data_IF_618230365124
#
_entry.id   IF_618230365124
#
_cell.length_a   1.000
_cell.length_b   1.000
_cell.length_c   1.000
_cell.angle_alpha   90.00
_cell.angle_beta   90.00
_cell.angle_gamma   90.00
#
_symmetry.space_group_name_H-M   'P 1'
#
loop_
_entity.id
_entity.type
_entity.pdbx_description
1 polymer ?
#
# COMPACT_ATOMS: atom_id res chain seq x y z
N UNK A 1 23.47 4.17 -26.69
CA UNK A 1 24.37 5.24 -25.58
C UNK A 1 25.79 5.24 -25.40
N UNK A 2 26.68 6.00 -25.83
CA UNK A 2 28.26 6.02 -25.67
C UNK A 2 28.90 5.70 -24.31
N UNK A 3 30.08 5.19 -24.46
CA UNK A 3 30.42 5.00 -23.41
C UNK A 3 30.66 6.45 -22.00
N UNK A 4 30.64 7.31 -22.77
CA UNK A 4 30.55 8.56 -22.40
C UNK A 4 29.33 9.59 -21.29
N UNK A 5 28.41 8.98 -22.55
CA UNK A 5 26.62 9.79 -22.31
C UNK A 5 26.59 8.68 -21.19
N UNK A 6 27.00 6.88 -20.67
CA UNK A 6 26.71 6.61 -19.07
C UNK A 6 27.42 7.36 -18.41
N UNK A 7 28.36 7.65 -18.44
CA UNK A 7 29.31 8.26 -17.59
C UNK A 7 28.74 9.38 -16.78
N UNK A 8 28.36 10.24 -17.92
CA UNK A 8 27.78 11.52 -17.57
C UNK A 8 26.38 11.33 -16.61
N UNK A 9 25.56 10.20 -17.01
CA UNK A 9 24.43 9.70 -16.37
C UNK A 9 24.41 9.43 -15.35
N UNK A 10 25.96 8.59 -14.75
CA UNK A 10 26.03 8.24 -13.91
C UNK A 10 26.25 9.22 -12.72
N UNK A 11 27.40 10.14 -13.42
CA UNK A 11 27.76 11.70 -12.46
C UNK A 11 26.13 12.03 -12.02
N UNK A 12 24.97 12.44 -12.90
CA UNK A 12 24.15 13.37 -12.71
C UNK A 12 23.53 12.24 -11.27
N UNK A 13 23.26 10.91 -11.29
CA UNK A 13 22.37 10.45 -10.45
C UNK A 13 23.55 10.26 -8.84
N UNK A 14 24.67 10.50 -8.77
CA UNK A 14 25.46 10.18 -7.82
C UNK A 14 25.13 11.32 -7.01
N UNK A 15 25.47 12.91 -8.03
CA UNK A 15 25.07 14.02 -7.78
C UNK A 15 23.52 14.19 -7.35
N UNK A 16 22.39 13.79 -7.80
CA UNK A 16 21.34 13.67 -7.05
C UNK A 16 21.08 12.90 -5.91
N UNK A 17 21.74 11.83 -5.64
CA UNK A 17 21.81 11.15 -4.49
C UNK A 17 22.13 12.06 -3.08
N UNK A 18 23.37 12.40 -3.67
CA UNK A 18 24.15 13.56 -2.51
C UNK A 18 23.74 14.86 -1.93
N UNK A 19 22.84 15.01 -2.93
CA UNK A 19 22.20 16.92 -2.49
C UNK A 19 21.36 16.88 -2.72
N UNK A 20 20.19 15.81 -2.98
CA UNK A 20 18.50 16.04 -2.81
C UNK A 20 18.60 15.34 -1.54
N UNK A 21 17.81 16.22 -0.43
CA UNK A 21 16.94 15.96 0.43
C UNK A 21 15.88 14.41 0.62
N UNK A 22 15.88 14.34 -0.19
CA UNK A 22 15.10 12.86 -0.23
C UNK A 22 16.28 11.78 -0.18
N UNK A 23 17.37 11.50 -0.66
CA UNK A 23 18.20 10.21 -0.70
C UNK A 23 18.60 10.45 0.93
N UNK A 24 18.92 11.65 1.52
CA UNK A 24 19.65 11.82 3.10
C UNK A 24 19.59 10.79 4.07
N UNK A 25 20.14 10.06 4.29
CA UNK A 25 20.49 8.83 5.41
C UNK A 25 19.70 7.62 4.60
N UNK A 26 19.74 7.53 3.15
CA UNK A 26 19.54 6.41 2.45
C UNK A 26 20.93 5.75 1.78
N UNK A 27 21.38 4.34 2.23
CA UNK A 27 22.07 3.80 1.98
C UNK A 27 21.88 2.62 0.49
N UNK A 28 23.06 2.34 -0.14
CA UNK A 28 22.91 2.16 -1.27
C UNK A 28 24.24 0.89 -1.05
N UNK A 29 24.31 -0.29 -1.34
CA UNK A 29 25.62 -1.01 -1.60
C UNK A 29 25.65 -1.37 -3.14
N UNK A 30 25.33 -0.28 -4.05
CA UNK A 30 25.75 -0.47 -5.43
C UNK A 30 26.06 0.83 -6.06
N UNK A 31 26.64 1.43 -6.64
CA UNK A 31 27.43 2.66 -7.53
C UNK A 31 25.98 3.18 -8.06
N UNK A 32 26.00 4.62 -8.28
CA UNK A 32 24.99 5.11 -9.88
C UNK A 32 25.38 4.63 -11.26
N UNK A 33 26.99 4.53 -11.27
CA UNK A 33 27.10 3.50 -12.45
C UNK A 33 26.62 2.24 -12.78
N UNK A 34 26.32 1.01 -11.87
CA UNK A 34 25.83 0.12 -12.22
C UNK A 34 24.66 0.41 -12.02
N UNK A 35 23.32 1.31 -11.54
CA UNK A 35 21.91 1.45 -12.18
C UNK A 35 22.18 2.04 -13.15
N UNK A 36 23.01 2.99 -14.11
CA UNK A 36 23.09 2.92 -15.20
C UNK A 36 22.97 2.11 -16.48
N UNK A 37 24.10 1.64 -16.19
CA UNK A 37 24.14 0.10 -16.86
C UNK A 37 23.06 -0.85 -17.26
N UNK A 38 22.32 -1.25 -15.98
CA UNK A 38 20.74 -1.52 -15.71
C UNK A 38 19.87 -1.23 -16.39
N UNK A 39 20.12 0.13 -16.71
CA UNK A 39 19.06 0.77 -17.07
C UNK A 39 18.98 0.69 -19.01
N UNK A 40 17.84 0.73 -19.93
CA UNK A 40 17.79 0.32 -21.14
C UNK A 40 18.05 1.32 -21.69
N UNK A 41 18.52 1.22 -22.98
CA UNK A 41 18.34 2.48 -23.69
C UNK A 41 17.63 3.52 -24.41
N UNK A 42 16.21 3.35 -23.49
CA UNK A 42 15.04 4.12 -23.74
C UNK A 42 14.53 4.60 -22.17
N UNK A 43 14.78 5.26 -21.49
CA UNK A 43 14.11 5.54 -20.23
C UNK A 43 12.38 5.67 -20.65
N UNK A 44 11.62 5.04 -19.81
CA UNK A 44 10.45 4.35 -19.27
C UNK A 44 9.86 5.37 -18.59
N UNK A 45 8.97 6.82 -18.98
CA UNK A 45 8.51 7.31 -17.82
C UNK A 45 7.20 6.30 -17.14
N UNK A 46 7.88 6.38 -15.78
CA UNK A 46 6.03 5.74 -15.08
C UNK A 46 5.53 6.79 -13.85
N UNK A 47 4.69 7.47 -15.23
CA UNK A 47 4.11 8.99 -14.65
C UNK A 47 3.21 8.84 -13.29
N UNK A 48 2.31 7.89 -12.94
CA UNK A 48 1.52 7.74 -11.63
C UNK A 48 2.48 7.45 -10.61
N UNK A 49 3.16 6.38 -10.98
CA UNK A 49 4.29 6.43 -9.58
C UNK A 49 5.31 7.37 -9.51
N UNK A 50 5.62 7.88 -9.93
CA UNK A 50 6.64 8.55 -9.58
C UNK A 50 6.05 10.05 -8.98
N UNK A 51 4.51 10.84 -9.95
CA UNK A 51 3.50 11.47 -8.92
C UNK A 51 3.67 11.01 -7.88
N UNK A 52 2.54 10.16 -7.33
CA UNK A 52 2.42 9.43 -6.46
C UNK A 52 3.54 9.08 -5.28
N UNK A 53 4.91 8.82 -5.67
CA UNK A 53 5.76 8.74 -4.78
C UNK A 53 6.25 10.20 -4.25
N UNK A 54 6.64 11.44 -5.08
CA UNK A 54 6.58 12.71 -4.96
C UNK A 54 5.21 13.02 -3.76
N UNK A 55 4.30 13.20 -4.06
CA UNK A 55 3.07 13.17 -3.38
C UNK A 55 3.17 12.97 -1.86
N UNK A 56 3.38 11.32 -1.99
CA UNK A 56 3.59 10.62 -0.71
C UNK A 56 4.34 11.22 0.36
N UNK A 57 5.83 11.70 -0.46
CA UNK A 57 6.90 12.04 0.12
C UNK A 57 6.37 13.27 1.08
N UNK A 58 5.82 14.10 0.04
CA UNK A 58 5.70 15.52 0.57
C UNK A 58 4.47 15.36 1.88
N UNK A 59 3.53 14.66 1.61
CA UNK A 59 2.43 14.29 2.52
C UNK A 59 2.76 13.80 4.19
N UNK A 60 4.16 12.90 3.96
CA UNK A 60 4.83 12.45 4.81
C UNK A 60 5.39 13.60 5.85
N UNK A 61 5.79 14.89 5.14
CA UNK A 61 6.81 15.53 5.77
C UNK A 61 6.13 16.46 6.66
N UNK A 62 4.76 16.98 5.65
CA UNK A 62 4.10 18.53 6.19
C UNK A 62 2.54 17.74 6.58
N UNK A 63 2.38 16.55 6.65
CA UNK A 63 1.41 16.08 7.34
C UNK A 63 1.59 15.79 8.80
N UNK A 64 0.86 15.81 9.91
CA UNK A 64 1.34 15.59 11.30
C UNK A 64 1.61 14.01 11.08
N UNK A 65 0.59 13.00 10.39
CA UNK A 65 0.37 11.45 10.03
C UNK A 65 -0.39 11.43 8.50
N UNK A 66 -0.45 10.60 7.85
CA UNK A 66 -1.36 10.16 6.69
C UNK A 66 -2.11 8.92 7.52
N UNK A 67 -3.34 8.75 6.96
CA UNK A 67 -4.24 7.47 7.70
C UNK A 67 -4.46 7.14 5.97
N UNK A 68 -4.59 5.68 6.47
CA UNK A 68 -5.23 5.00 5.02
C UNK A 68 -6.06 3.58 5.35
N UNK A 69 -7.17 3.15 4.61
CA UNK A 69 -7.55 1.85 4.53
C UNK A 69 -7.40 1.16 3.31
N UNK A 70 -7.49 -0.16 3.82
CA UNK A 70 -7.28 -0.64 2.45
C UNK A 70 -7.99 -1.19 1.38
N UNK A 71 -8.18 -0.95 0.21
CA UNK A 71 -8.79 -1.18 -0.72
C UNK A 71 -8.86 -1.88 -1.24
N UNK A 72 -9.96 -2.45 -2.01
CA UNK A 72 -10.12 -4.12 -2.60
C UNK A 72 -10.51 -3.65 -3.92
N UNK A 73 -11.39 -3.00 -4.40
CA UNK A 73 -11.80 -2.46 -5.80
C UNK A 73 -11.27 -1.24 -6.05
N UNK A 74 -11.25 -0.81 -7.14
CA UNK A 74 -10.61 0.44 -7.47
C UNK A 74 -12.13 1.07 -7.31
N UNK A 75 -13.31 0.81 -7.52
CA UNK A 75 -14.49 1.91 -6.80
C UNK A 75 -14.49 2.43 -5.59
N UNK A 76 -13.69 1.38 -4.43
CA UNK A 76 -13.38 1.47 -2.98
C UNK A 76 -12.45 2.73 -2.86
N UNK A 77 -11.19 2.86 -4.00
CA UNK A 77 -10.23 3.68 -4.35
C UNK A 77 -10.97 5.39 -4.58
N UNK A 78 -11.68 5.04 -4.96
CA UNK A 78 -12.34 6.33 -5.40
C UNK A 78 -13.00 6.84 -5.05
N UNK A 79 -13.75 6.14 -4.27
CA UNK A 79 -14.68 6.35 -2.95
C UNK A 79 -14.01 7.11 -1.41
N UNK A 80 -12.89 6.61 -1.03
CA UNK A 80 -11.91 7.26 -0.28
C UNK A 80 -10.98 8.63 -0.77
N UNK A 81 -10.59 8.08 -1.88
CA UNK A 81 -10.07 9.53 -2.33
C UNK A 81 -11.82 10.74 -2.13
N UNK A 82 -12.74 10.24 -2.66
CA UNK A 82 -13.68 11.42 -2.32
C UNK A 82 -13.63 11.97 -1.03
N UNK A 83 -14.08 11.17 -0.47
CA UNK A 83 -14.37 11.20 1.17
C UNK A 83 -12.94 11.89 1.78
N UNK A 84 -12.04 12.47 1.24
CA UNK A 84 -11.04 12.95 1.79
C UNK A 84 -9.76 12.63 2.29
N UNK A 85 -9.49 11.11 2.24
CA UNK A 85 -8.22 10.55 2.10
C UNK A 85 -7.06 10.80 1.18
N UNK A 86 -5.90 11.19 2.01
CA UNK A 86 -4.76 11.32 1.11
C UNK A 86 -3.67 10.20 0.40
N UNK A 87 -3.98 8.85 0.95
CA UNK A 87 -3.48 7.37 0.64
C UNK A 87 -4.52 6.49 0.53
N UNK A 88 -4.11 5.85 -0.33
CA UNK A 88 -4.67 4.28 -0.57
C UNK A 88 -3.89 3.17 -0.46
N UNK A 89 -4.42 2.27 0.95
CA UNK A 89 -3.77 1.18 0.91
C UNK A 89 -3.81 0.16 0.65
N UNK A 90 -2.78 -0.66 -0.23
CA UNK A 90 -3.45 -2.39 -0.93
C UNK A 90 -2.69 -3.19 -0.10
N UNK A 91 -3.66 -3.92 0.51
CA UNK A 91 -3.07 -5.32 1.10
C UNK A 91 -3.13 -6.31 0.61
N UNK A 92 -1.92 -7.12 0.36
CA UNK A 92 -1.60 -8.54 -0.12
C UNK A 92 -3.09 -9.05 0.60
N UNK A 93 -3.66 -9.32 2.06
CA UNK A 93 -4.29 -10.13 2.43
C UNK A 93 -5.46 -10.18 1.62
N UNK A 94 -5.55 -8.78 1.54
CA UNK A 94 -7.04 -9.03 1.01
C UNK A 94 -6.88 -9.36 -0.75
N UNK A 95 -6.53 -8.99 -1.26
CA UNK A 95 -5.58 -9.73 -3.01
C UNK A 95 -5.75 -11.18 -2.35
N UNK A 96 -5.22 -11.80 -1.80
CA UNK A 96 -5.65 -13.24 -1.49
C UNK A 96 -6.95 -13.85 -1.79
N UNK A 97 -7.50 -12.85 -0.89
CA UNK A 97 -9.18 -13.36 -0.43
C UNK A 97 -9.82 -13.07 -1.62
N UNK A 98 -9.75 -12.02 -2.12
CA UNK A 98 -11.00 -11.91 -3.44
C UNK A 98 -10.61 -11.58 -4.22
N UNK A 99 -9.03 -10.80 -4.82
CA UNK A 99 -8.69 -10.34 -5.93
C UNK A 99 -7.62 -11.18 -6.95
N UNK A 100 -7.02 -11.86 -6.52
CA UNK A 100 -6.22 -12.64 -6.96
C UNK A 100 -5.86 -13.20 -8.16
N UNK A 101 -4.46 -13.53 -9.33
CA UNK A 101 -4.98 -13.58 -10.45
C UNK A 101 -5.64 -15.12 -10.67
N UNK A 102 -5.10 -15.96 -9.76
CA UNK A 102 -5.46 -17.40 -9.71
C UNK A 102 -7.21 -17.11 -9.58
N UNK A 103 -7.91 -16.68 -9.08
CA UNK A 103 -8.98 -16.53 -9.07
C UNK A 103 -9.73 -17.65 -8.31
N UNK A 104 -8.62 -17.48 -7.19
CA UNK A 104 -9.28 -18.41 -6.07
C UNK A 104 -9.36 -17.51 -4.27
N UNK A 105 -9.93 -18.02 -3.40
CA UNK A 105 -9.82 -17.30 -2.42
C UNK A 105 -8.67 -18.01 -1.40
N UNK A 106 -7.47 -17.82 -1.15
CA UNK A 106 -6.84 -17.44 -0.46
C UNK A 106 -6.22 -17.17 1.08
N UNK A 107 -5.93 -17.75 2.03
CA UNK A 107 -5.31 -17.36 2.85
C UNK A 107 -4.35 -16.51 2.04
N UNK A 108 -3.87 -15.40 3.74
CA UNK A 108 -2.86 -14.75 3.13
C UNK A 108 -0.94 -15.08 3.57
N UNK A 109 -0.58 -16.11 2.73
CA UNK A 109 0.16 -17.10 2.92
C UNK A 109 0.91 -17.41 1.36
N UNK A 110 0.69 -16.09 0.48
CA UNK A 110 1.46 -16.10 -0.67
C UNK A 110 1.42 -17.18 -1.51
N UNK A 111 0.13 -17.75 -1.42
CA UNK A 111 -0.71 -18.71 -2.58
C UNK A 111 -0.57 -18.46 -3.95
N UNK A 112 -0.58 -16.28 -4.01
CA UNK A 112 -1.43 -16.40 -4.92
C UNK A 112 -0.05 -15.82 -6.27
N UNK A 113 -0.37 -16.12 -7.34
CA UNK A 113 0.69 -15.51 -8.51
C UNK A 113 1.12 -13.81 -7.96
N UNK A 114 2.80 -13.66 -8.12
CA UNK A 114 3.33 -12.49 -7.69
C UNK A 114 3.33 -11.27 -8.01
N UNK A 115 2.31 -10.93 -9.55
CA UNK A 115 1.93 -10.27 -9.86
C UNK A 115 0.96 -9.69 -10.06
N UNK A 116 0.26 -10.64 -9.03
CA UNK A 116 -1.36 -10.53 -8.38
C UNK A 116 -1.51 -8.71 -7.73
N UNK A 117 -1.02 -8.33 -7.19
CA UNK A 117 -0.77 -7.04 -6.07
C UNK A 117 -0.68 -6.29 -7.54
N UNK A 118 0.36 -5.88 -8.39
CA UNK A 118 0.71 -5.20 -9.27
C UNK A 118 -0.72 -4.72 -9.95
N UNK A 119 -1.50 -5.93 -10.62
CA UNK A 119 -2.57 -6.15 -11.42
C UNK A 119 -3.38 -5.22 -10.52
N UNK A 120 -4.06 -5.07 -9.32
CA UNK A 120 -4.65 -4.78 -8.31
C UNK A 120 -4.20 -3.09 -8.28
N UNK A 121 -3.47 -2.92 -8.16
CA UNK A 121 -2.49 -1.63 -8.39
C UNK A 121 -3.07 -0.74 -9.54
N UNK A 122 -2.73 -1.56 -10.85
CA UNK A 122 -3.27 -0.84 -12.19
C UNK A 122 -4.42 -0.97 -11.92
N UNK A 123 -5.26 -1.75 -11.59
CA UNK A 123 -7.16 -1.81 -11.54
C UNK A 123 -7.68 -0.06 -10.79
N UNK A 124 -7.29 -0.14 -9.66
CA UNK A 124 -7.14 0.92 -9.02
C UNK A 124 -6.82 2.30 -9.97
N UNK A 125 -5.42 2.76 -10.06
CA UNK A 125 -5.33 3.56 -11.43
C UNK A 125 -6.27 4.19 -11.89
N UNK A 126 -6.63 2.99 -12.99
CA UNK A 126 -7.36 2.78 -13.82
C UNK A 126 -8.81 3.35 -13.47
N UNK A 127 -9.21 3.42 -12.23
CA UNK A 127 -10.62 3.67 -11.62
C UNK A 127 -10.35 5.01 -11.38
N UNK A 128 -9.18 5.79 -11.10
CA UNK A 128 -9.12 6.89 -10.57
C UNK A 128 -8.87 7.73 -11.74
N UNK A 129 -8.10 7.75 -13.04
CA UNK A 129 -7.31 7.92 -13.93
C UNK A 129 -9.30 8.20 -14.66
N UNK A 130 -10.00 7.06 -14.61
CA UNK A 130 -11.59 7.33 -15.06
C UNK A 130 -12.29 8.51 -14.50
N UNK A 131 -12.29 8.66 -13.26
CA UNK A 131 -13.13 9.71 -12.46
C UNK A 131 -12.08 11.03 -12.83
N UNK A 132 -10.99 11.11 -12.91
CA UNK A 132 -10.42 12.41 -13.16
C UNK A 132 -10.64 13.01 -14.54
N UNK A 133 -10.79 11.35 -15.34
CA UNK A 133 -11.09 12.20 -17.24
C UNK A 133 -12.42 12.92 -17.04
N UNK A 134 -13.48 12.11 -16.14
CA UNK A 134 -15.13 12.61 -16.26
C UNK A 134 -14.96 13.65 -15.53
N UNK A 135 -14.27 14.28 -14.05
CA UNK A 135 -14.67 15.32 -13.59
C UNK A 135 -13.51 16.35 -14.52
N UNK A 136 -12.82 16.30 -15.65
CA UNK A 136 -12.29 17.36 -16.42
C UNK A 136 -12.96 17.20 -17.52
N UNK A 137 -13.87 16.13 -17.99
CA UNK A 137 -14.47 16.22 -19.22
C UNK A 137 -16.07 17.85 -18.53
N UNK A 138 -16.37 17.43 -17.81
CA UNK A 138 -17.47 18.14 -16.95
C UNK A 138 -17.01 19.37 -17.07
N UNK A 139 -16.21 19.87 -16.09
CA UNK A 139 -15.30 21.19 -15.92
C UNK A 139 -15.47 21.68 -14.46
N UNK A 140 -16.09 20.62 -13.83
CA UNK A 140 -16.86 20.60 -12.57
C UNK A 140 -16.30 19.53 -11.42
N UNK A 141 -15.58 20.26 -10.06
CA UNK A 141 -14.85 19.59 -9.13
C UNK A 141 -13.14 19.82 -8.99
N UNK A 142 -13.02 19.87 -7.65
CA UNK A 142 -11.79 19.95 -7.82
C UNK A 142 -10.65 18.73 -6.84
N UNK A 143 -11.51 17.66 -7.24
CA UNK A 143 -10.63 16.18 -6.51
C UNK A 143 -9.36 15.70 -7.16
N UNK A 144 -8.46 16.16 -6.50
CA UNK A 144 -7.45 15.32 -6.71
C UNK A 144 -7.40 13.73 -6.64
N UNK A 145 -7.98 12.82 -7.54
CA UNK A 145 -8.47 12.09 -7.55
C UNK A 145 -6.42 10.54 -7.46
N UNK A 146 -5.45 11.40 -8.36
CA UNK A 146 -4.60 10.64 -7.91
C UNK A 146 -4.02 10.70 -6.88
N UNK A 147 -4.42 10.11 -5.89
CA UNK A 147 -3.89 9.64 -4.39
C UNK A 147 -3.03 8.87 -4.50
N UNK A 148 -1.51 8.87 -3.89
CA UNK A 148 -0.53 7.37 -3.63
C UNK A 148 -0.44 6.56 -3.28
N UNK A 149 -0.86 5.39 -4.13
CA UNK A 149 -0.90 4.09 -3.55
C UNK A 149 0.00 3.75 -2.85
N UNK A 150 0.12 2.82 -1.55
CA UNK A 150 1.09 2.15 -0.86
C UNK A 150 0.71 0.19 -0.97
N UNK A 151 1.55 0.19 -1.28
CA UNK A 151 1.25 -1.59 -1.94
C UNK A 151 2.12 -2.46 -0.91
N UNK A 152 1.58 -4.00 -0.47
CA UNK A 152 1.68 -5.04 -0.14
C UNK A 152 3.20 -6.09 -1.04
N UNK A 153 3.91 -6.13 -0.62
CA UNK A 153 5.24 -6.82 -1.80
C UNK A 153 5.28 -8.08 -0.58
N UNK A 154 4.53 -8.21 0.40
CA UNK A 154 4.65 -9.61 0.91
C UNK A 154 5.81 -9.94 1.33
N UNK A 155 6.49 -11.18 1.53
CA UNK A 155 7.74 -11.35 1.68
C UNK A 155 8.81 -11.63 0.39
N UNK A 156 8.15 -10.70 -0.91
CA UNK A 156 8.85 -10.73 -2.04
C UNK A 156 8.64 -11.85 -2.92
N UNK A 157 8.16 -12.89 -2.38
CA UNK A 157 7.72 -14.10 -3.41
C UNK A 157 9.08 -15.11 -4.17
N UNK A 158 10.39 -15.00 -2.86
CA UNK A 158 11.65 -15.63 -3.59
C UNK A 158 12.67 -14.71 -2.90
N UNK A 159 13.84 -15.15 -3.75
CA UNK A 159 15.11 -14.11 -3.48
C UNK A 159 14.61 -12.87 -4.11
N UNK A 160 16.41 -11.92 -3.67
CA UNK A 160 16.15 -10.92 -3.94
C UNK A 160 15.48 -10.58 -5.43
N UNK A 161 16.06 -11.31 -6.70
CA UNK A 161 15.94 -11.39 -7.82
C UNK A 161 14.49 -11.09 -7.93
N UNK A 162 13.24 -12.17 -7.00
CA UNK A 162 12.40 -12.00 -7.59
C UNK A 162 11.70 -10.62 -6.48
N UNK A 163 12.21 -10.49 -5.77
CA UNK A 163 12.06 -8.40 -5.26
C UNK A 163 11.84 -7.26 -5.88
N UNK A 164 13.08 -7.77 -6.95
CA UNK A 164 13.40 -6.82 -8.23
C UNK A 164 12.52 -6.55 -8.88
N UNK A 165 11.54 -7.79 -9.60
CA UNK A 165 11.52 -7.90 -10.71
C UNK A 165 10.02 -7.79 -9.93
N UNK A 166 9.25 -8.20 -8.99
CA UNK A 166 7.98 -7.73 -8.03
C UNK A 166 8.05 -5.82 -7.92
N UNK A 167 8.97 -5.46 -7.13
CA UNK A 167 9.06 -3.65 -7.16
C UNK A 167 9.12 -3.18 -8.43
N UNK A 168 9.64 -3.77 -9.79
CA UNK A 168 9.16 -3.25 -10.81
C UNK A 168 8.43 -3.26 -11.66
N UNK A 169 7.09 -4.30 -11.05
CA UNK A 169 5.78 -4.37 -11.26
C UNK A 169 4.89 -3.89 -10.82
N UNK A 170 5.46 -3.14 -9.59
CA UNK A 170 4.81 -2.37 -8.52
C UNK A 170 4.74 -0.92 -9.37
N UNK A 171 6.03 -0.71 -9.56
CA UNK A 171 6.23 1.16 -10.07
C UNK A 171 5.27 1.09 -11.61
N UNK A 172 5.66 0.29 -12.76
CA UNK A 172 5.06 -0.25 -13.99
C UNK A 172 2.99 -0.11 -13.24
N UNK A 173 2.61 -0.57 -12.63
CA UNK A 173 1.01 -0.39 -11.94
C UNK A 173 0.72 0.72 -11.44
N UNK A 174 2.15 1.72 -11.07
CA UNK A 174 1.85 2.88 -10.37
C UNK A 174 1.86 3.17 -9.12
N UNK A 175 2.52 2.25 -8.35
CA UNK A 175 2.51 2.16 -6.78
C UNK A 175 3.68 3.84 -6.43
N UNK A 176 3.53 3.99 -5.68
CA UNK A 176 3.71 5.30 -4.99
C UNK A 176 4.93 4.90 -3.68
N UNK A 177 4.32 3.86 -2.90
CA UNK A 177 5.12 3.07 -1.82
C UNK A 177 5.42 1.64 -1.66
N UNK A 178 6.03 0.74 -1.81
CA UNK A 178 5.83 -0.99 -1.06
C UNK A 178 6.31 -1.00 0.04
N UNK A 179 5.63 -1.86 0.55
CA UNK A 179 6.86 -2.58 1.76
C UNK A 179 6.72 -4.18 1.64
N UNK A 180 7.73 -4.34 2.20
CA UNK A 180 8.38 -5.76 1.80
C UNK A 180 8.66 -6.02 3.70
N UNK A 181 8.50 -7.54 3.83
CA UNK A 181 7.94 -8.35 5.03
C UNK A 181 9.51 -8.94 5.51
N UNK A 182 10.03 -9.81 6.56
CA UNK A 182 11.45 -9.77 6.98
C UNK A 182 10.85 -11.52 6.80
N UNK A 183 9.63 -12.25 6.21
CA UNK A 183 9.64 -13.75 6.75
C UNK A 183 10.15 -14.30 5.45
N UNK A 184 10.45 -16.03 5.73
CA UNK A 184 10.71 -16.75 4.55
C UNK A 184 9.58 -17.02 3.68
N UNK A 185 9.72 -16.66 2.25
CA UNK A 185 8.86 -16.31 1.06
C UNK A 185 7.56 -17.72 1.14
N UNK A 186 8.65 -19.16 1.26
CA UNK A 186 7.66 -19.98 1.37
C UNK A 186 6.96 -20.36 2.12
N UNK A 187 7.00 -19.84 3.51
CA UNK A 187 6.01 -20.00 4.72
C UNK A 187 5.81 -18.95 5.39
N UNK A 188 5.51 -17.99 4.28
CA UNK A 188 5.19 -16.66 4.58
C UNK A 188 3.42 -16.88 5.45
N UNK A 189 3.87 -16.08 6.42
CA UNK A 189 2.18 -16.18 6.76
C UNK A 189 1.40 -14.51 7.41
N UNK A 190 0.36 -14.32 7.63
CA UNK A 190 -0.43 -13.17 8.01
C UNK A 190 0.61 -12.33 9.31
N UNK A 191 0.24 -11.64 9.82
CA UNK A 191 1.28 -10.64 10.41
C UNK A 191 0.44 -11.29 12.12
N UNK A 192 -0.68 -11.77 11.88
CA UNK A 192 -1.50 -12.68 13.01
C UNK A 192 -1.59 -14.05 13.65
N UNK A 193 -0.91 -14.41 12.45
CA UNK A 193 -0.96 -15.78 12.11
C UNK A 193 0.06 -16.48 12.92
N UNK A 194 0.25 -17.54 14.25
CA UNK A 194 1.52 -18.54 14.34
C UNK A 194 2.28 -19.11 13.27
N UNK A 195 3.96 -19.75 13.52
CA UNK A 195 4.68 -20.14 12.64
C UNK A 195 5.21 -19.58 11.42
N UNK A 196 5.19 -17.82 11.94
CA UNK A 196 6.20 -17.29 11.03
C UNK A 196 7.55 -17.47 11.40
N UNK A 197 8.42 -17.80 9.93
CA UNK A 197 9.57 -18.28 9.99
C UNK A 197 10.34 -16.87 9.65
N UNK A 198 11.48 -16.50 10.31
CA UNK A 198 12.04 -15.41 10.01
C UNK A 198 13.26 -15.36 8.77
N UNK A 199 13.49 -14.67 7.99
CA UNK A 199 15.13 -14.61 6.68
C UNK A 199 16.04 -13.73 7.77
N UNK A 200 17.35 -14.56 7.76
CA UNK A 200 18.36 -13.27 8.57
C UNK A 200 18.84 -11.92 8.19
N UNK A 201 19.11 -11.39 9.41
CA UNK A 201 18.67 -9.63 8.77
C UNK A 201 19.53 -9.36 7.44
N UNK A 202 20.76 -10.04 7.47
CA UNK A 202 21.24 -9.66 6.30
C UNK A 202 20.66 -9.96 5.07
N UNK A 203 19.94 -11.01 5.27
CA UNK A 203 19.12 -11.46 3.25
C UNK A 203 18.06 -10.33 3.60
N UNK A 204 17.50 -9.76 4.65
CA UNK A 204 16.37 -8.90 4.58
C UNK A 204 16.63 -7.76 3.65
N UNK A 205 18.30 -7.50 4.30
CA UNK A 205 18.70 -6.14 3.97
C UNK A 205 18.92 -6.42 2.32
N UNK A 206 19.88 -7.38 1.90
CA UNK A 206 19.51 -7.41 0.32
C UNK A 206 18.36 -7.66 -0.45
N UNK A 207 17.45 -8.13 0.10
CA UNK A 207 16.32 -7.60 -0.31
C UNK A 207 15.35 -6.41 -0.66
N UNK A 208 15.81 -6.17 0.45
CA UNK A 208 15.38 -4.57 0.64
C UNK A 208 16.22 -3.97 -0.54
N UNK A 209 17.71 -3.56 -0.60
CA UNK A 209 18.72 -3.34 -1.32
C UNK A 209 17.86 -3.41 -2.88
N UNK A 210 17.34 -5.03 -2.96
CA UNK A 210 16.98 -5.03 -4.40
C UNK A 210 15.71 -4.40 -4.53
N UNK A 211 14.98 -4.26 -4.00
CA UNK A 211 13.99 -3.15 -3.90
C UNK A 211 14.14 -1.76 -5.00
N UNK A 212 14.94 -1.24 -3.70
CA UNK A 212 15.39 -0.09 -4.21
C UNK A 212 16.25 -0.20 -5.33
N UNK A 213 16.98 -1.01 -5.23
CA UNK A 213 17.86 -1.09 -7.14
C UNK A 213 16.66 -0.76 -7.99
N UNK A 214 15.73 -1.79 -8.18
CA UNK A 214 14.42 -2.01 -9.13
C UNK A 214 14.13 -0.21 -9.26
N UNK A 215 13.71 0.52 -8.19
CA UNK A 215 13.42 1.67 -8.28
C UNK A 215 14.34 3.30 -8.23
N UNK A 216 15.23 2.87 -8.49
CA UNK A 216 16.75 3.31 -9.08
C UNK A 216 16.89 2.92 -10.15
N UNK A 217 16.53 1.83 -10.84
CA UNK A 217 16.45 1.39 -11.82
C UNK A 217 15.78 2.14 -12.91
N UNK A 218 14.76 1.72 -12.67
CA UNK A 218 13.01 3.01 -12.95
C UNK A 218 13.53 4.58 -12.96
N UNK A 219 14.03 4.34 -12.33
CA UNK A 219 13.62 6.71 -12.34
C UNK A 219 12.74 6.64 -11.35
N UNK A 220 12.11 6.30 -10.70
CA UNK A 220 11.65 6.42 -9.53
C UNK A 220 11.48 6.62 -8.33
N UNK A 221 10.93 7.65 -6.99
CA UNK A 221 11.50 7.90 -6.45
C UNK A 221 10.52 6.88 -5.44
N UNK A 222 10.15 5.74 -5.46
CA UNK A 222 9.52 5.20 -5.14
C UNK A 222 9.53 4.51 -2.85
N UNK A 223 8.94 4.79 -2.49
CA UNK A 223 9.11 4.71 -1.00
C UNK A 223 9.19 3.41 -0.64
N UNK A 224 10.35 2.83 0.22
CA UNK A 224 10.54 1.68 0.31
C UNK A 224 9.98 1.58 2.14
N UNK A 225 9.41 0.64 2.37
CA UNK A 225 9.07 -0.02 4.25
C UNK A 225 9.31 -0.72 4.60
N UNK A 226 10.08 -0.99 5.21
CA UNK A 226 10.51 -1.77 5.66
C UNK A 226 9.88 -2.52 6.98
N UNK A 227 9.57 -3.92 6.91
CA UNK A 227 8.00 -4.73 7.92
C UNK A 227 8.87 -5.49 8.90
N UNK A 228 9.21 -5.79 9.78
CA UNK A 228 9.65 -7.07 10.92
C UNK A 228 8.38 -7.63 11.15
N UNK A 229 8.23 -8.69 11.70
CA UNK A 229 7.55 -10.05 11.61
C UNK A 229 8.33 -10.38 13.47
N UNK A 230 9.38 -9.87 13.88
CA UNK A 230 10.08 -10.58 14.80
C UNK A 230 9.59 -10.34 16.26
N UNK A 231 8.68 -9.33 15.91
CA UNK A 231 7.97 -9.38 16.89
C UNK A 231 6.79 -11.08 17.55
N UNK A 232 6.17 -11.17 17.00
CA UNK A 232 5.66 -12.67 17.03
C UNK A 232 6.13 -13.99 16.57
N UNK A 233 7.75 -13.95 15.61
CA UNK A 233 8.19 -14.81 14.87
C UNK A 233 9.26 -15.32 16.17
N UNK A 234 8.84 -16.74 16.42
CA UNK A 234 10.00 -17.99 16.99
C UNK A 234 10.67 -18.80 15.82
N UNK A 235 10.57 -18.17 14.41
CA UNK A 235 11.51 -19.47 14.02
C UNK A 235 12.61 -18.63 13.19
N UNK A 236 13.66 -18.99 12.41
CA UNK A 236 14.76 -18.52 11.78
C UNK A 236 15.23 -19.29 10.75
N UNK A 237 15.22 -19.02 9.68
CA UNK A 237 15.57 -19.85 8.93
C UNK A 237 17.66 -20.63 9.09
N UNK A 238 18.02 -19.86 9.60
CA UNK A 238 19.85 -19.99 9.82
C UNK A 238 19.95 -18.93 10.60
N UNK A 239 21.42 -19.61 11.50
CA UNK A 239 22.26 -18.67 12.17
C UNK A 239 23.22 -18.38 11.69
N UNK A 240 23.35 -18.07 10.45
CA UNK A 240 24.53 -17.28 9.60
C UNK A 240 24.82 -16.02 9.80
N UNK A 241 23.42 -14.83 9.99
CA UNK A 241 24.37 -13.27 10.62
C UNK A 241 24.48 -13.72 12.21
N UNK A 242 25.53 -13.34 12.20
CA UNK A 242 26.18 -12.68 13.95
C UNK A 242 25.33 -11.54 14.50
N UNK A 243 24.30 -10.85 13.63
CA UNK A 243 23.52 -9.78 14.24
C UNK A 243 21.93 -10.70 14.99
N UNK A 244 21.61 -11.42 14.31
CA UNK A 244 20.43 -12.69 15.06
C UNK A 244 21.01 -13.62 15.73
N UNK A 245 22.36 -13.77 16.31
CA UNK A 245 23.03 -15.04 17.70
C UNK A 245 21.86 -14.10 18.74
N UNK A 246 22.39 -12.85 19.37
CA UNK A 246 21.48 -13.08 20.65
C UNK A 246 20.25 -13.61 20.64
N UNK A 247 19.34 -13.68 19.56
CA UNK A 247 17.90 -13.96 19.90
C UNK A 247 17.71 -15.63 19.65
N UNK A 248 18.42 -16.02 18.97
CA UNK A 248 18.87 -17.64 18.46
C UNK A 248 18.74 -18.50 20.12
N UNK A 249 18.01 -19.62 20.25
CA UNK A 249 18.06 -20.19 20.81
C UNK A 249 18.86 -21.83 21.43
N UNK A 250 19.67 -22.20 19.97
CA UNK A 250 20.16 -22.79 20.06
C UNK A 250 19.38 -24.47 19.61
N UNK A 251 18.01 -24.21 19.72
CA UNK A 251 17.10 -25.91 19.22
C UNK A 251 16.52 -25.62 18.18
N UNK A 252 16.15 -26.47 17.46
CA UNK A 252 16.17 -26.62 15.81
C UNK A 252 14.12 -27.60 15.81
N UNK A 253 13.36 -26.97 14.84
CA UNK A 253 12.47 -27.67 14.52
C UNK A 253 12.84 -28.66 13.63
N UNK A 254 12.06 -30.06 13.52
CA UNK A 254 11.72 -30.76 12.49
C UNK A 254 12.58 -30.72 10.66
N UNK A 255 11.72 -29.65 10.25
CA UNK A 255 12.23 -28.96 9.23
C UNK A 255 13.42 -27.99 9.14
N UNK A 256 14.29 -27.90 10.54
CA UNK A 256 15.74 -27.80 10.35
C UNK A 256 15.66 -26.02 10.86
N UNK A 257 14.40 -25.29 11.04
CA UNK A 257 14.71 -24.09 11.32
C UNK A 257 15.32 -23.91 12.73
N UNK A 258 15.64 -22.67 13.39
CA UNK A 258 15.80 -22.20 14.07
C UNK A 258 15.10 -21.61 15.38
N UNK A 259 15.16 -22.05 16.60
CA UNK A 259 14.08 -21.25 17.38
C UNK A 259 14.51 -19.71 17.43
N UNK A 260 13.93 -18.96 17.61
CA UNK A 260 14.13 -17.31 18.33
C UNK A 260 13.33 -17.22 19.35
N UNK A 261 13.78 -16.18 19.68
CA UNK A 261 13.24 -15.73 20.98
C UNK A 261 12.09 -14.13 20.20
N UNK A 262 10.74 -14.58 20.25
CA UNK A 262 10.04 -13.12 19.70
C UNK A 262 9.92 -11.93 20.73
N UNK A 263 9.51 -11.23 20.17
CA UNK A 263 9.27 -9.69 20.86
C UNK A 263 10.11 -8.75 20.55
N UNK A 264 9.80 -7.51 21.74
CA UNK A 264 10.03 -6.34 21.07
C UNK A 264 11.49 -6.07 20.79
N UNK A 265 12.03 -6.62 21.62
CA UNK A 265 14.15 -6.76 21.53
C UNK A 265 14.46 -7.13 20.14
N UNK A 266 13.73 -8.11 19.84
CA UNK A 266 13.98 -9.28 18.31
C UNK A 266 13.68 -7.74 17.18
N UNK A 267 12.82 -7.03 17.33
CA UNK A 267 11.89 -6.43 16.94
C UNK A 267 13.01 -5.06 16.33
N UNK A 268 13.58 -4.41 17.54
CA UNK A 268 13.64 -3.11 17.09
C UNK A 268 15.26 -3.69 16.89
N UNK A 269 16.14 -4.67 17.17
CA UNK A 269 17.15 -4.87 16.84
C UNK A 269 17.18 -4.81 14.73
N UNK A 270 15.99 -5.64 14.64
CA UNK A 270 16.07 -5.70 13.08
C UNK A 270 14.98 -3.95 12.16
N UNK A 271 14.96 -3.18 13.13
CA UNK A 271 14.31 -1.64 12.71
C UNK A 271 15.53 -1.43 12.75
N UNK A 272 16.44 -1.06 13.56
CA UNK A 272 17.73 -0.45 13.20
C UNK A 272 18.67 -1.23 12.44
N UNK A 273 18.82 -1.93 12.07
CA UNK A 273 19.80 -2.88 10.59
C UNK A 273 18.77 -2.63 9.55
N UNK A 274 17.89 -2.37 9.18
CA UNK A 274 16.61 -1.88 8.32
C UNK A 274 16.67 -0.25 8.34
N UNK A 275 16.74 0.26 9.19
CA UNK A 275 16.83 1.71 8.91
C UNK A 275 17.32 2.70 7.71
N UNK A 276 19.04 2.15 7.48
CA UNK A 276 19.38 2.81 6.19
C UNK A 276 18.98 2.45 5.06
N UNK A 277 18.06 1.57 4.80
CA UNK A 277 17.45 1.15 3.30
C UNK A 277 16.24 1.05 3.07
N UNK A 278 15.49 2.04 4.30
CA UNK A 278 14.31 1.81 3.86
C UNK A 278 13.57 3.42 4.59
N UNK A 279 12.30 4.01 3.81
CA UNK A 279 12.16 5.57 4.15
C UNK A 279 11.50 5.04 5.40
N UNK A 280 10.67 4.40 5.43
CA UNK A 280 10.22 4.02 7.02
C UNK A 280 10.09 2.59 7.28
N UNK A 281 10.00 2.42 9.00
CA UNK A 281 10.15 1.22 9.31
C UNK A 281 8.75 0.97 10.05
N UNK A 282 8.53 -0.45 9.90
CA UNK A 282 7.19 -0.71 10.46
C UNK A 282 7.71 -1.94 11.09
N UNK A 283 7.08 -1.95 12.41
CA UNK A 283 6.98 -3.12 13.79
C UNK A 283 5.42 -4.00 13.46
N UNK A 284 5.24 -5.62 12.83
CA UNK A 284 3.76 -6.05 13.01
C UNK A 284 3.70 -6.37 14.21
N UNK A 285 2.76 -5.87 15.13
CA UNK A 285 2.35 -6.13 16.53
C UNK A 285 1.06 -6.85 17.06
N UNK A 286 1.09 -7.72 17.66
CA UNK A 286 -0.08 -8.70 18.59
C UNK A 286 -0.94 -7.99 19.00
N UNK A 287 -1.12 -6.61 19.33
CA UNK A 287 -2.33 -6.16 20.04
C UNK A 287 -1.82 -4.48 20.22
N UNK A 288 -2.83 -3.14 19.87
CA UNK A 288 -2.68 -2.07 20.29
C UNK A 288 -2.48 -1.54 21.69
N UNK A 289 -0.92 -1.53 21.41
CA UNK A 289 -0.21 -0.94 22.85
C UNK A 289 0.49 0.48 22.42
N UNK A 290 -0.03 1.17 23.14
CA UNK A 290 1.08 2.64 22.86
C UNK A 290 2.27 2.81 23.26
N UNK A 291 2.20 1.93 24.45
CA UNK A 291 3.43 1.84 25.41
C UNK A 291 4.55 0.92 24.44
N UNK A 292 4.08 -0.02 24.00
CA UNK A 292 5.32 -0.59 22.59
C UNK A 292 5.24 0.24 21.34
N UNK A 293 4.58 0.71 20.59
CA UNK A 293 4.79 1.73 19.66
C UNK A 293 5.98 3.17 20.27
N UNK A 294 5.79 3.62 21.59
CA UNK A 294 6.47 4.76 21.85
C UNK A 294 8.04 3.67 22.15
N UNK A 295 7.67 2.75 22.88
CA UNK A 295 9.58 2.05 23.13
C UNK A 295 10.29 1.93 21.60
N UNK A 296 9.42 1.43 20.78
CA UNK A 296 10.09 0.54 19.53
C UNK A 296 10.04 2.08 18.93
N UNK A 297 9.45 3.08 18.51
CA UNK A 297 9.61 4.68 18.04
C UNK A 297 11.22 5.10 18.81
N UNK A 298 11.35 5.22 20.46
CA UNK A 298 12.27 5.85 20.70
C UNK A 298 13.47 4.89 20.65
N UNK A 299 13.63 3.83 20.68
CA UNK A 299 14.96 3.15 20.19
C UNK A 299 15.51 3.08 18.51
N UNK A 300 14.28 3.06 17.79
CA UNK A 300 15.31 3.70 16.16
C UNK A 300 15.06 4.97 16.52
N UNK A 301 14.94 5.89 17.05
CA UNK A 301 14.83 7.70 16.59
C UNK A 301 16.30 7.39 17.56
N UNK A 302 16.40 6.83 18.66
CA UNK A 302 18.28 7.08 19.38
C UNK A 302 19.28 6.95 18.35
N UNK A 303 19.13 5.88 17.23
CA UNK A 303 20.05 6.05 16.46
C UNK A 303 20.03 6.77 15.36
N UNK A 304 18.71 7.13 14.67
CA UNK A 304 18.03 7.11 13.15
C UNK A 304 17.10 9.01 13.85
N UNK A 305 17.62 9.59 14.76
CA UNK A 305 16.77 10.87 14.41
C UNK A 305 15.77 11.00 13.53
N UNK A 306 14.58 11.60 13.47
CA UNK A 306 13.41 11.68 12.50
C UNK A 306 13.29 10.66 11.87
N UNK A 307 13.25 9.34 11.99
CA UNK A 307 13.37 8.29 10.82
C UNK A 307 11.71 7.80 11.39
N UNK A 308 11.22 7.93 9.69
CA UNK A 308 9.85 7.97 9.51
C UNK A 308 9.54 5.97 9.93
N UNK A 309 7.96 5.78 10.68
CA UNK A 309 7.74 4.75 11.22
C UNK A 309 6.21 4.77 10.56
N UNK A 310 5.68 3.14 10.47
CA UNK A 310 4.51 2.85 9.54
C UNK A 310 3.83 2.07 10.61
N UNK A 311 2.60 2.24 10.65
CA UNK A 311 1.83 1.16 12.29
C UNK A 311 0.83 0.82 11.15
N UNK A 312 0.06 -0.80 11.41
CA UNK A 312 -1.12 -1.43 11.31
C UNK A 312 -1.68 -1.50 12.22
N UNK A 313 -2.97 -0.21 12.18
CA UNK A 313 -3.97 -0.17 13.33
C UNK A 313 -4.65 -1.96 12.61
N UNK A 314 -5.03 -3.10 13.13
CA UNK A 314 -4.72 -3.59 12.47
C UNK A 314 -6.17 -4.12 12.85
N UNK A 315 -7.32 -5.02 12.16
CA UNK A 315 -8.44 -5.25 12.28
C UNK A 315 -8.22 -6.74 13.01
N UNK A 316 -7.14 -7.16 12.88
CA UNK A 316 -7.06 -8.51 14.28
C UNK A 316 -7.25 -7.88 15.26
N UNK A 317 -7.00 -6.90 16.06
CA UNK A 317 -7.34 -6.49 17.43
C UNK A 317 -9.26 -6.13 17.50
N UNK A 318 -9.34 -6.31 18.55
CA UNK A 318 -10.59 -6.11 19.35
C UNK A 318 -10.08 -4.75 20.03
N UNK A 319 -10.51 -4.49 19.46
CA UNK A 319 -10.35 -2.32 19.53
C UNK A 319 -10.85 -1.86 21.21
N UNK A 320 -12.18 -2.43 21.18
CA UNK A 320 -12.93 -2.10 22.62
C UNK A 320 -12.59 -3.19 23.81
N UNK A 321 -12.24 -3.92 23.29
CA UNK A 321 -11.92 -4.85 24.16
C UNK A 321 -10.02 -5.23 24.98
N UNK A 322 -9.84 -3.92 24.37
CA UNK A 322 -8.05 -3.45 24.34
C UNK A 322 -8.07 -2.03 25.50
N UNK A 323 -9.34 -1.42 24.88
CA UNK A 323 -8.49 -0.03 25.18
C UNK A 323 -10.36 0.54 25.24
N UNK A 324 -10.01 2.05 26.33
CA UNK A 324 -11.27 2.98 26.64
C UNK A 324 -11.71 3.56 24.77
N UNK A 325 -12.87 4.08 24.91
CA UNK A 325 -13.18 4.98 23.60
C UNK A 325 -12.06 6.00 23.28
N UNK A 326 -11.71 7.13 24.20
CA UNK A 326 -11.02 8.48 24.42
C UNK A 326 -9.73 7.47 24.37
N UNK A 327 -9.07 6.47 24.07
CA UNK A 327 -7.79 6.37 23.72
C UNK A 327 -7.77 6.07 22.64
N UNK A 328 -9.28 5.35 21.87
CA UNK A 328 -9.13 4.81 20.35
C UNK A 328 -9.03 5.43 19.80
N UNK A 329 -10.21 6.94 19.89
CA UNK A 329 -10.25 8.13 18.96
C UNK A 329 -9.08 8.81 18.71
N UNK A 330 -8.13 9.00 19.82
CA UNK A 330 -6.94 9.70 20.04
C UNK A 330 -5.52 8.44 19.65
N UNK A 331 -5.74 7.63 19.58
CA UNK A 331 -4.99 6.56 19.05
C UNK A 331 -3.93 6.80 17.75
N UNK A 332 -4.55 7.04 16.87
CA UNK A 332 -3.62 7.65 15.45
C UNK A 332 -2.44 8.96 16.41
N UNK A 333 -3.49 9.79 16.49
CA UNK A 333 -2.25 11.14 16.70
C UNK A 333 -1.51 11.41 17.97
N UNK A 334 -1.62 10.12 18.54
CA UNK A 334 -0.60 9.91 19.58
C UNK A 334 0.42 9.16 18.93
N UNK A 335 0.26 8.01 17.59
CA UNK A 335 0.70 7.64 17.35
C UNK A 335 1.94 8.52 16.23
N UNK A 336 0.88 9.45 15.68
CA UNK A 336 1.84 10.41 14.73
C UNK A 336 2.95 11.36 15.81
N UNK A 337 2.69 11.68 16.68
CA UNK A 337 3.43 12.82 18.02
C UNK A 337 4.82 11.41 17.81
N UNK A 338 4.54 10.15 18.04
CA UNK A 338 5.90 9.28 18.04
C UNK A 338 6.49 9.03 17.13
N UNK A 339 5.97 10.04 15.70
CA UNK A 339 6.53 9.83 14.52
C UNK A 339 6.00 8.63 13.40
N UNK A 340 5.30 7.67 14.03
CA UNK A 340 4.03 7.06 12.88
C UNK A 340 3.60 7.66 12.04
N UNK A 341 4.55 8.10 10.86
CA UNK A 341 3.73 8.88 9.78
C UNK A 341 3.15 8.31 8.81
N UNK A 342 3.02 6.91 8.35
CA UNK A 342 1.96 6.18 7.76
C UNK A 342 0.97 5.22 8.50
N UNK A 343 -0.32 5.58 8.42
CA UNK A 343 -0.97 4.74 9.46
C UNK A 343 -2.23 3.96 8.42
N UNK A 344 -2.60 2.73 9.01
CA UNK A 344 -3.19 1.93 8.34
C UNK A 344 -4.43 0.93 8.15
N UNK A 345 -5.71 0.41 8.05
CA UNK A 345 -6.17 -0.31 8.32
C UNK A 345 -6.40 -1.30 7.17
N UNK A 346 -5.01 -2.31 7.33
CA UNK A 346 -5.02 -3.21 6.37
C UNK A 346 -6.67 -3.93 5.51
N UNK A 347 -7.83 -4.12 6.64
CA UNK A 347 -8.78 -5.11 5.53
C UNK A 347 -9.98 -4.18 5.63
N UNK A 348 -9.90 -3.45 5.91
CA UNK A 348 -10.92 -2.30 6.14
C UNK A 348 -11.71 -2.28 4.41
N UNK A 349 -11.22 -2.67 3.54
CA UNK A 349 -12.45 -3.21 2.30
C UNK A 349 -13.13 -4.01 2.06
N UNK A 350 -12.18 -5.30 2.77
CA UNK A 350 -12.75 -6.84 3.28
C UNK A 350 -13.94 -6.15 4.22
N UNK A 351 -14.25 -6.15 5.32
CA UNK A 351 -14.91 -5.77 6.15
C UNK A 351 -15.98 -5.14 6.18
N UNK A 352 -15.60 -3.84 5.32
CA UNK A 352 -17.34 -2.82 4.99
C UNK A 352 -17.87 -3.25 4.02
N UNK A 353 -17.03 -4.18 2.96
CA UNK A 353 -17.80 -4.70 1.24
C UNK A 353 -18.82 -5.69 1.90
N UNK A 354 -18.06 -6.78 3.09
CA UNK A 354 -18.76 -8.00 3.59
C UNK A 354 -19.61 -7.75 4.79
N UNK A 355 -19.55 -7.10 5.66
CA UNK A 355 -20.85 -6.45 6.50
C UNK A 355 -21.96 -5.95 5.83
N UNK A 356 -21.96 -4.64 5.21
CA UNK A 356 -22.58 -3.85 4.07
C UNK A 356 -23.58 -5.15 3.42
N UNK A 357 -23.50 -6.02 2.82
CA UNK A 357 -23.33 -7.34 1.57
C UNK A 357 -24.40 -8.38 2.81
N UNK A 358 -23.95 -8.60 3.75
CA UNK A 358 -24.33 -9.37 4.58
C UNK A 358 -25.84 -8.52 5.19
N UNK A 359 -25.65 -7.50 6.02
CA UNK A 359 -26.90 -6.72 6.57
C UNK A 359 -27.86 -6.60 5.53
N UNK A 360 -27.24 -5.80 4.57
CA UNK A 360 -28.46 -5.90 2.44
C UNK A 360 -29.37 -7.54 2.77
N UNK A 361 -28.49 -8.18 2.62
CA UNK A 361 -28.83 -9.83 2.26
C UNK A 361 -30.00 -10.21 3.41
N UNK A 362 -29.57 -10.39 4.71
CA UNK A 362 -30.30 -10.64 5.90
C UNK A 362 -31.53 -10.10 5.45
N UNK A 363 -31.73 -8.14 5.32
CA UNK A 363 -32.79 -8.07 5.54
C UNK A 363 -34.01 -8.27 3.96
N UNK A 364 -33.07 -8.35 3.19
CA UNK A 364 -33.73 -8.50 2.01
C UNK A 364 -34.52 -9.86 2.13
N UNK A 365 -34.05 -11.04 2.54
CA UNK A 365 -34.65 -11.82 2.64
C UNK A 365 -36.00 -11.89 2.98
N UNK A 366 -36.35 -10.87 3.70
CA UNK A 366 -37.69 -11.06 4.35
C UNK A 366 -38.63 -9.83 4.30
N UNK A 367 -37.82 -8.55 4.11
CA UNK A 367 -38.39 -7.49 3.42
C UNK A 367 -38.52 -6.87 2.09
N UNK A 368 -37.54 -7.52 1.26
CA UNK A 368 -37.56 -7.33 -0.33
C UNK A 368 -36.89 -6.32 0.00
N UNK A 369 -37.65 -5.57 -0.96
CA UNK A 369 -37.72 -3.71 -1.31
C UNK A 369 -37.58 -3.17 -0.89
N UNK A 370 -38.28 -3.26 0.61
CA UNK A 370 -38.10 -2.32 2.14
C UNK A 370 -36.46 -2.57 2.55
N UNK A 371 -35.50 -3.31 2.40
CA UNK A 371 -34.61 -3.43 2.72
C UNK A 371 -33.56 -2.36 1.96
N UNK A 372 -33.50 -2.99 0.90
CA UNK A 372 -32.71 -2.38 -0.22
C UNK A 372 -33.09 -0.37 -0.53
N UNK A 373 -34.53 -0.14 -0.53
CA UNK A 373 -34.72 1.00 0.00
C UNK A 373 -34.30 1.96 0.93
N UNK A 374 -33.65 1.22 1.57
CA UNK A 374 -33.08 1.92 3.52
C UNK A 374 -31.77 1.99 2.76
N UNK A 375 -31.10 1.04 2.39
CA UNK A 375 -29.57 1.54 1.99
C UNK A 375 -29.75 2.60 0.52
N UNK A 376 -30.84 2.43 -0.25
CA UNK A 376 -30.88 3.37 -0.95
C UNK A 376 -31.20 4.91 -0.59
N UNK A 377 -31.67 5.04 0.74
CA UNK A 377 -32.16 6.53 0.84
C UNK A 377 -30.78 6.55 2.10
N UNK A 378 -30.18 5.88 2.67
CA UNK A 378 -28.50 6.17 3.07
C UNK A 378 -27.71 6.54 2.06
N UNK A 379 -27.69 6.45 0.96
CA UNK A 379 -26.85 6.91 -0.13
C UNK A 379 -26.83 8.26 -0.03
N UNK A 380 -28.13 8.33 -0.52
CA UNK A 380 -28.93 10.17 -0.81
C UNK A 380 -28.36 10.97 0.28
N UNK A 381 -29.00 10.37 1.38
CA UNK A 381 -28.65 11.20 2.86
C UNK A 381 -26.77 11.70 2.69
N UNK A 382 -26.44 10.73 2.05
CA UNK A 382 -24.81 10.83 2.14
C UNK A 382 -23.86 11.86 0.80
N UNK A 383 -25.30 12.24 0.16
CA UNK A 383 -24.80 13.12 -0.79
C UNK A 383 -24.52 14.58 -0.12
N UNK A 384 -24.74 15.03 0.73
CA UNK A 384 -24.40 15.89 1.52
C UNK A 384 -22.81 16.12 1.38
N UNK A 385 -22.19 14.57 2.11
CA UNK A 385 -21.03 14.47 2.20
C UNK A 385 -20.00 14.29 1.04
N UNK A 386 -20.50 14.48 0.08
CA UNK A 386 -19.89 14.18 -1.59
C UNK A 386 -20.26 13.06 -2.21
N UNK A 387 -20.91 12.38 -1.46
CA UNK A 387 -21.05 10.79 -2.39
C UNK A 387 -22.16 10.86 -3.67
N UNK A 388 -21.56 10.17 -4.57
CA UNK A 388 -22.18 10.69 -6.04
C UNK A 388 -22.68 9.44 -6.50
N UNK A 389 -22.14 8.02 -6.00
CA UNK A 389 -22.51 6.61 -6.79
C UNK A 389 -23.73 6.60 -6.78
N UNK A 390 -24.58 7.30 -6.15
CA UNK A 390 -26.45 7.30 -6.53
C UNK A 390 -26.91 7.01 -8.04
N UNK A 391 -25.55 7.83 -8.83
CA UNK A 391 -25.90 7.90 -9.91
C UNK A 391 -24.88 7.45 -10.72
N UNK A 392 -25.12 5.77 -10.74
CA UNK A 392 -23.86 4.99 -11.00
C UNK A 392 -23.45 4.86 -12.55
N UNK A 393 -24.21 5.19 -13.83
CA UNK A 393 -23.76 5.75 -15.15
C UNK A 393 -23.46 6.71 -14.93
N UNK A 394 -23.23 7.61 -14.96
CA UNK A 394 -22.26 8.59 -14.39
C UNK A 394 -21.30 8.18 -13.95
N UNK A 395 -21.12 7.97 -12.85
CA UNK A 395 -20.55 7.23 -11.71
C UNK A 395 -18.91 6.40 -12.82
N UNK A 396 -19.87 5.72 -13.99
CA UNK A 396 -18.74 4.89 -14.17
C UNK A 396 -18.23 5.62 -15.90
N UNK A 397 -18.44 6.49 -16.02
CA UNK A 397 -18.88 7.45 -17.17
C UNK A 397 -19.14 7.35 -18.24
N UNK A 398 -20.60 7.12 -18.18
CA UNK A 398 -21.50 7.25 -19.77
C UNK A 398 -21.18 8.13 -20.27
N UNK A 399 -21.88 9.44 -19.83
CA UNK A 399 -21.27 10.70 -19.95
C UNK A 399 -20.14 10.90 -21.24
N UNK A 400 -19.10 10.28 -20.29
CA UNK A 400 -17.54 10.03 -20.90
C UNK A 400 -17.39 9.40 -22.55
N UNK A 401 -17.84 8.62 -22.81
CA UNK A 401 -18.29 7.44 -23.82
C UNK A 401 -19.26 8.22 -24.58
N UNK A 402 -20.09 8.89 -23.96
CA UNK A 402 -21.16 9.76 -25.24
C UNK A 402 -20.24 10.51 -25.56
N UNK A 403 -19.26 11.53 -25.29
CA UNK A 403 -18.77 12.52 -25.40
C UNK A 403 -17.53 12.03 -26.88
N UNK A 404 -16.96 10.56 -26.84
CA UNK A 404 -16.26 9.98 -27.66
C UNK A 404 -16.93 9.69 -28.75
N UNK A 405 -18.61 9.17 -28.61
CA UNK A 405 -19.31 9.34 -29.46
C UNK A 405 -19.65 10.43 -30.36
N UNK A 406 -19.92 11.59 -29.51
CA UNK A 406 -19.65 13.00 -30.37
C UNK A 406 -18.94 13.47 -30.97
N UNK A 407 -17.61 13.30 -30.65
CA UNK A 407 -16.34 13.32 -31.35
C UNK A 407 -16.34 12.82 -32.48
N UNK A 408 -16.25 11.37 -32.44
CA UNK A 408 -16.09 10.61 -33.42
C UNK A 408 -16.77 10.84 -34.75
N UNK A 409 -18.03 11.05 -34.31
CA UNK A 409 -19.42 11.48 -35.57
C UNK A 409 -19.49 12.68 -36.09
N UNK A 410 -18.47 13.63 -35.57
CA UNK A 410 -18.32 15.18 -35.32
C UNK A 410 -19.94 15.45 -35.23
N UNK A 411 -20.57 15.29 -34.14
CA UNK A 411 -21.74 15.63 -33.40
C UNK A 411 -22.56 15.73 -33.64
N UNK A 412 -22.87 14.56 -34.75
CA UNK A 412 -24.00 14.16 -35.24
C UNK A 412 -24.18 12.59 -34.59
N UNK A 413 -23.94 11.91 -33.74
CA UNK A 413 -24.43 10.68 -33.22
C UNK A 413 -25.62 11.15 -32.36
N UNK A 414 -26.95 10.05 -32.71
CA UNK A 414 -27.68 9.68 -32.36
C UNK A 414 -27.94 8.27 -30.85
N UNK A 415 -26.68 8.12 -30.95
CA UNK A 415 -27.04 6.66 -30.13
C UNK A 415 -25.89 6.75 -28.09
N UNK A 416 -26.00 8.45 -28.19
CA UNK A 416 -25.47 8.63 -26.43
C UNK A 416 -26.73 8.07 -25.77
N UNK A 417 -25.75 7.50 -24.78
CA UNK A 417 -26.88 6.64 -23.71
C UNK A 417 -27.38 7.27 -22.52
N UNK A 418 -26.65 8.08 -21.79
CA UNK A 418 -26.58 9.24 -20.62
C UNK A 418 -28.12 9.91 -20.89
N UNK A 419 -27.95 10.71 -22.24
CA UNK A 419 -29.18 11.63 -22.52
C UNK A 419 -30.38 11.00 -22.69
N UNK A 420 -31.87 11.23 -21.93
CA UNK A 420 -32.94 10.68 -22.08
C UNK A 420 -33.27 9.47 -21.58
N UNK A 421 -32.14 9.29 -20.15
CA UNK A 421 -31.83 7.87 -19.23
C UNK A 421 -32.68 8.11 -18.37
N UNK A 422 -33.63 7.64 -17.61
CA UNK A 422 -33.66 7.27 -16.23
C UNK A 422 -32.90 8.27 -15.19
N UNK A 423 -31.87 8.46 -15.13
CA UNK A 423 -30.71 8.96 -14.44
C UNK A 423 -31.17 10.50 -14.91
N UNK A 424 -31.36 10.63 -15.82
CA UNK A 424 -31.73 12.28 -16.54
C UNK A 424 -32.72 12.96 -15.93
N UNK A 425 -33.66 12.10 -14.79
CA UNK A 425 -34.76 13.26 -14.27
C UNK A 425 -34.80 12.46 -12.96
N UNK A 426 -34.26 11.34 -12.57
CA UNK A 426 -34.62 10.70 -11.30
C UNK A 426 -33.53 10.77 -10.55
N UNK A 427 -32.47 11.50 -10.55
CA UNK A 427 -30.94 11.44 -10.00
C UNK A 427 -30.38 12.65 -10.36
N UNK A 428 -31.31 13.61 -11.29
CA UNK A 428 -30.40 15.16 -10.63
C UNK A 428 -30.77 15.62 -9.92
N UNK A 429 -30.17 16.73 -9.25
CA UNK A 429 -30.41 17.85 -8.14
C UNK A 429 -31.57 18.26 -8.33
N UNK A 430 -33.16 18.20 -7.60
CA UNK A 430 -33.95 19.04 -7.77
C UNK A 430 -33.94 20.96 -6.97
#
# INVERSE_FOLDING_TARGET
MTKENLKLAAEQLQAQWENDERWQGIERTYSAEEVVKLRGSVQIEHTLAKRGAEKLWNYLHNEDYINALGALTGNQAVQQVKAGLKAIYLSGWQVAADANLSGQMYPDQSLYPANSVPSVVKRINQALQRADQIQHMEGEGDIDYFQPIVADAEAGFGGQLNVFELMKGMIEAGASGVHLEDQLASEKKCGHLGGKVLIPTQTAVRNLTAARLAADVSGVPTLLIARTDADAADLITSDIDPADHPFITGERTPEGFYRTKPGLDQAIARGLAYAPYADLIWCETSKPSLEEAQAFADAIHAKFPGKMLAYNCSPSFNWEANLDKETIETYQVELGKMGYKFQFVTLAGFHALNHSMFELAHGYKTRGMGAYSELQQAEFASESKGYTATRHQREVGTGYFDEISQAVSGGTSSTTALKGSTEESQFQKQ
#
